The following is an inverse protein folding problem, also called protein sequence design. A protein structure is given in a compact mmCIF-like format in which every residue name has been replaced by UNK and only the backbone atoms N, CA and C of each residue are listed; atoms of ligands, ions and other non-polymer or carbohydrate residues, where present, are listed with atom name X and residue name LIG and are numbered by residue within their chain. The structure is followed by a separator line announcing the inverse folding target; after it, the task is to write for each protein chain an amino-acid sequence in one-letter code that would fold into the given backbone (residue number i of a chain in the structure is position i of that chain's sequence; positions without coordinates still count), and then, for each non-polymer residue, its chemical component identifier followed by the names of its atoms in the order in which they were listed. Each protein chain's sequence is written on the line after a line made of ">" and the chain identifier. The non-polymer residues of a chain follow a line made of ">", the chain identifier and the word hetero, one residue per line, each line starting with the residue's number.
data_IF_256812603755
#
_entry.id   IF_256812603755
#
_cell.length_a   1.000
_cell.length_b   1.000
_cell.length_c   1.000
_cell.angle_alpha   90.00
_cell.angle_beta   90.00
_cell.angle_gamma   90.00
#
_symmetry.space_group_name_H-M   'P 1'
#
loop_
_entity.id
_entity.type
_entity.pdbx_description
1 polymer ?
#
# COMPACT_ATOMS: atom_id res chain seq x y z
N UNK A 1 -13.16 -2.60 2.15
CA UNK A 1 -12.32 -3.27 3.29
C UNK A 1 -11.59 -4.69 2.80
N UNK A 2 -12.36 -5.61 2.17
CA UNK A 2 -11.70 -7.04 2.38
C UNK A 2 -10.84 -7.05 1.16
N UNK A 3 -10.75 -6.16 0.23
CA UNK A 3 -9.58 -6.43 -0.99
C UNK A 3 -8.20 -6.92 -0.57
N UNK A 4 -7.80 -5.91 0.48
CA UNK A 4 -6.40 -5.49 0.47
C UNK A 4 -6.09 -6.19 2.05
N UNK A 5 -7.29 -6.39 2.83
CA UNK A 5 -7.40 -6.19 4.54
C UNK A 5 -6.39 -5.52 5.05
N UNK A 6 -6.23 -4.14 4.58
CA UNK A 6 -5.56 -3.21 5.26
C UNK A 6 -6.73 -2.57 6.65
N UNK A 7 -5.68 -1.91 7.30
CA UNK A 7 -6.37 -0.49 8.39
C UNK A 7 -6.53 0.29 7.69
N UNK A 8 -7.50 0.88 8.43
CA UNK A 8 -8.20 2.41 7.58
C UNK A 8 -6.56 3.46 7.59
N UNK A 9 -5.66 3.23 8.51
CA UNK A 9 -4.89 4.28 8.59
C UNK A 9 -3.80 3.48 7.18
N UNK A 10 -3.83 2.29 6.87
CA UNK A 10 -3.10 1.43 5.94
C UNK A 10 -3.44 1.89 4.60
N UNK A 11 -4.58 1.65 4.59
CA UNK A 11 -5.40 2.31 3.41
C UNK A 11 -5.27 4.20 2.88
N UNK A 12 -5.53 4.49 3.99
CA UNK A 12 -5.39 6.02 3.45
C UNK A 12 -3.42 6.53 2.88
N UNK A 13 -2.67 5.41 3.19
CA UNK A 13 -1.19 5.55 2.76
C UNK A 13 -1.39 4.75 1.23
N UNK A 14 -2.12 3.67 0.94
CA UNK A 14 -2.25 3.09 -0.39
C UNK A 14 -2.81 4.01 -1.06
N UNK A 15 -4.09 4.40 -0.45
CA UNK A 15 -4.90 5.65 -1.43
C UNK A 15 -3.96 7.06 -1.94
N UNK A 16 -3.40 7.32 -0.54
CA UNK A 16 -2.17 8.42 -1.39
C UNK A 16 -1.39 8.06 -2.30
N UNK A 17 -0.91 6.83 -2.50
CA UNK A 17 0.12 6.57 -3.70
C UNK A 17 -1.03 6.21 -4.54
N UNK A 18 -1.70 5.62 -4.66
CA UNK A 18 -2.62 5.53 -5.85
C UNK A 18 -2.62 7.12 -6.69
N UNK A 19 -3.43 7.83 -5.59
CA UNK A 19 -3.71 9.38 -6.11
C UNK A 19 -2.32 10.23 -6.59
N UNK A 20 -1.50 10.16 -6.27
CA UNK A 20 -0.23 10.47 -6.41
C UNK A 20 1.11 9.47 -8.26
N UNK A 21 0.13 8.41 -7.69
CA UNK A 21 0.88 7.58 -9.21
C UNK A 21 2.17 7.14 -8.79
N UNK A 22 2.19 6.48 -7.30
CA UNK A 22 3.30 6.20 -6.37
C UNK A 22 3.12 4.78 -6.78
N UNK A 23 4.05 4.23 -7.28
CA UNK A 23 4.12 2.48 -7.40
C UNK A 23 4.98 1.72 -6.34
N UNK A 24 5.99 2.57 -5.84
CA UNK A 24 6.93 2.03 -5.16
C UNK A 24 6.98 2.32 -3.28
N UNK A 25 6.92 1.83 -2.48
CA UNK A 25 7.03 2.05 -1.10
C UNK A 25 8.18 1.03 -0.21
N UNK A 26 8.74 2.49 -0.02
CA UNK A 26 9.60 1.57 1.46
C UNK A 26 8.97 1.42 2.92
N UNK A 27 9.01 0.28 3.33
CA UNK A 27 8.64 0.11 4.73
C UNK A 27 8.84 -1.23 4.71
N UNK A 28 8.67 -1.23 6.46
CA UNK A 28 9.28 -2.56 7.12
C UNK A 28 7.58 -3.51 7.18
N UNK A 29 6.48 -2.94 6.98
CA UNK A 29 5.06 -3.39 7.24
C UNK A 29 5.21 -4.45 5.86
N UNK A 30 4.55 -5.35 6.08
CA UNK A 30 4.14 -6.67 5.20
C UNK A 30 2.88 -6.27 4.64
N UNK A 31 2.11 -5.55 5.30
CA UNK A 31 0.70 -5.52 5.18
C UNK A 31 0.34 -4.76 4.03
N UNK A 32 1.52 -4.15 3.35
CA UNK A 32 0.92 -3.62 2.08
C UNK A 32 1.66 -4.49 0.52
N UNK A 33 1.87 -5.79 1.20
CA UNK A 33 2.80 -6.79 -0.08
C UNK A 33 1.49 -7.57 -0.68
N UNK A 34 0.10 -7.45 -0.27
CA UNK A 34 -0.77 -7.57 -1.38
C UNK A 34 -1.28 -6.52 -2.02
N UNK A 35 -0.47 -5.40 -2.47
CA UNK A 35 -1.47 -4.30 -2.85
C UNK A 35 -1.08 -4.48 -4.62
N UNK A 36 -1.77 -4.69 -5.61
CA UNK A 36 -0.92 -5.52 -6.58
C UNK A 36 -0.10 -4.40 -7.76
N UNK A 37 -0.79 -2.78 -7.16
CA UNK A 37 -0.18 -1.78 -7.90
C UNK A 37 0.95 -1.13 -7.15
N UNK A 38 1.31 -1.60 -5.96
CA UNK A 38 1.99 -1.19 -5.32
C UNK A 38 3.81 -2.32 -4.85
N UNK A 39 5.03 -1.72 -5.29
CA UNK A 39 5.99 -2.79 -5.11
C UNK A 39 6.89 -1.72 -4.15
N UNK A 40 7.12 -2.97 -2.97
CA UNK A 40 7.78 -2.70 -1.64
C UNK A 40 9.21 -2.82 -2.22
N UNK A 41 9.96 -2.15 -1.31
CA UNK A 41 11.69 -1.70 -2.02
C UNK A 41 12.38 -2.86 -0.98
N UNK A 42 13.64 -3.33 -1.91
CA UNK A 42 14.16 -4.38 -0.46
C UNK A 42 14.59 -4.16 0.50
#
# INVERSE_FOLDING_TARGET
>A
MERYSLLPNDALIVLACKAHGINKIATFDSDFENVEFLEKLP
#
